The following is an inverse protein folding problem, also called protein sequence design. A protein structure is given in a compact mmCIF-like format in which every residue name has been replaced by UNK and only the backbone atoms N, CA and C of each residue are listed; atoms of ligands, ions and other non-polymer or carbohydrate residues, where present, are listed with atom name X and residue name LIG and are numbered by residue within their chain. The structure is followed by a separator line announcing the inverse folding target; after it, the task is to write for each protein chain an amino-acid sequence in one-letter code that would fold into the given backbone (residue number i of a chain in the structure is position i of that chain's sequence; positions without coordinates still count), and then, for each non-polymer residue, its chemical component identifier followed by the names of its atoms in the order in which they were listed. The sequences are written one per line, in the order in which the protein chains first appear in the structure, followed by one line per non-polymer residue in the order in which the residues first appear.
data_IF_731111978349
#
_entry.id   IF_731111978349
#
_cell.length_a   1.000
_cell.length_b   1.000
_cell.length_c   1.000
_cell.angle_alpha   90.00
_cell.angle_beta   90.00
_cell.angle_gamma   90.00
#
_symmetry.space_group_name_H-M   'P 1'
#
loop_
_entity.id
_entity.type
_entity.pdbx_description
1 polymer ?
#
# COMPACT_ATOMS: atom_id res chain seq x y z
N UNK A 1 5.22 -20.15 -2.18
CA UNK A 1 4.65 -19.44 -3.79
C UNK A 1 4.77 -17.72 -3.35
N UNK A 2 5.31 -17.23 -4.56
CA UNK A 2 5.22 -15.78 -4.21
C UNK A 2 3.88 -15.01 -4.74
N UNK A 3 3.85 -13.40 -4.23
CA UNK A 3 2.91 -13.01 -4.38
C UNK A 3 3.42 -11.71 -5.10
N UNK A 4 2.50 -10.77 -5.88
CA UNK A 4 2.42 -9.74 -6.23
C UNK A 4 2.17 -8.39 -5.04
N UNK A 5 2.51 -8.02 -4.09
CA UNK A 5 2.01 -6.60 -3.38
C UNK A 5 1.62 -5.38 -4.06
N UNK A 6 0.42 -5.27 -3.86
CA UNK A 6 -0.20 -4.01 -4.21
C UNK A 6 -0.28 -2.84 -2.87
N UNK A 7 -0.26 -1.64 -2.74
CA UNK A 7 -0.40 -0.63 -1.71
C UNK A 7 -0.72 0.42 -1.88
N UNK A 8 -2.17 0.89 -1.68
CA UNK A 8 -2.79 2.07 -2.35
C UNK A 8 -2.69 3.62 -1.50
N UNK A 9 -2.15 4.32 -1.26
CA UNK A 9 -1.91 5.56 -0.61
C UNK A 9 -2.01 6.74 -1.01
N UNK A 10 -2.06 7.83 -0.33
CA UNK A 10 -1.99 9.16 -0.79
C UNK A 10 -0.60 9.52 -1.88
N UNK A 11 -0.56 10.61 -2.60
CA UNK A 11 0.36 10.52 -3.42
C UNK A 11 1.24 11.89 -2.70
N UNK A 12 2.09 11.32 -1.76
CA UNK A 12 3.01 12.02 -0.89
C UNK A 12 4.37 10.64 -0.76
N UNK A 13 5.31 11.63 -1.39
CA UNK A 13 6.80 10.95 -1.58
C UNK A 13 7.28 10.41 0.12
N UNK A 14 6.98 11.24 0.85
CA UNK A 14 7.31 11.02 2.81
C UNK A 14 6.84 9.59 2.90
N UNK A 15 5.24 9.67 2.45
CA UNK A 15 4.51 7.72 2.59
C UNK A 15 4.85 6.97 2.08
N UNK A 16 5.15 7.19 0.72
CA UNK A 16 5.88 6.15 0.24
C UNK A 16 6.75 5.74 0.35
N UNK A 17 7.71 6.74 0.93
CA UNK A 17 8.78 6.01 0.47
C UNK A 17 9.00 4.94 1.96
N UNK A 18 7.88 5.80 2.81
CA UNK A 18 7.69 4.72 4.17
C UNK A 18 7.23 3.69 4.36
N UNK A 19 6.57 3.36 3.61
CA UNK A 19 5.79 2.29 3.23
C UNK A 19 6.45 1.27 2.36
N UNK A 20 7.26 1.87 1.50
CA UNK A 20 8.60 0.65 0.51
C UNK A 20 9.52 0.29 1.67
N UNK A 21 9.93 1.43 2.65
CA UNK A 21 10.88 1.09 3.95
C UNK A 21 10.44 -0.25 4.59
N UNK A 22 9.15 0.14 5.07
CA UNK A 22 8.33 -0.78 6.47
C UNK A 22 8.43 -2.39 5.63
N UNK A 23 7.71 -2.36 4.49
CA UNK A 23 7.55 -3.67 3.50
C UNK A 23 8.89 -4.73 3.34
N UNK A 24 9.67 -3.34 3.07
CA UNK A 24 11.16 -4.16 2.40
C UNK A 24 11.93 -4.80 3.30
N UNK A 25 12.09 -4.07 4.65
CA UNK A 25 12.36 -4.68 5.80
C UNK A 25 11.62 -5.23 6.88
N UNK A 26 10.52 -5.69 6.68
CA UNK A 26 9.86 -7.07 6.65
C UNK A 26 10.16 -8.36 5.51
N UNK A 27 10.22 -8.07 4.57
CA UNK A 27 11.18 -9.06 3.50
C UNK A 27 10.41 -8.95 1.98
N UNK A 28 9.62 -8.06 1.47
CA UNK A 28 8.98 -7.70 0.28
C UNK A 28 10.74 -6.64 -0.62
N UNK A 29 10.18 -7.17 -1.53
CA UNK A 29 11.11 -6.05 -2.61
C UNK A 29 12.39 -6.88 -2.37
N UNK A 30 12.67 -8.16 -2.33
CA UNK A 30 14.13 -8.89 -2.35
C UNK A 30 13.97 -9.30 -3.36
N UNK A 31 15.21 -9.19 -4.17
CA UNK A 31 15.14 -9.89 -5.57
C UNK A 31 16.65 -9.81 -5.55
N UNK A 32 17.37 -11.51 -5.40
CA UNK A 32 18.79 -11.82 -5.40
C UNK A 32 19.61 -10.66 -4.56
N UNK A 33 20.36 -9.79 -5.06
CA UNK A 33 21.22 -8.73 -4.49
C UNK A 33 20.31 -7.54 -4.21
N UNK A 34 19.56 -7.60 -4.55
CA UNK A 34 18.76 -6.42 -4.79
C UNK A 34 17.69 -6.39 -3.18
N UNK A 35 17.53 -4.56 -2.85
CA UNK A 35 16.28 -5.06 -2.15
C UNK A 35 15.38 -3.37 -2.22
N UNK A 36 14.45 -2.87 -1.65
CA UNK A 36 13.41 -2.46 -1.88
C UNK A 36 13.14 -1.67 -3.09
N UNK A 37 13.03 -3.24 -3.98
CA UNK A 37 12.58 -3.21 -5.04
C UNK A 37 11.17 -2.94 -5.21
N UNK A 38 10.16 -1.80 -5.85
CA UNK A 38 9.35 -1.46 -5.92
C UNK A 38 8.85 -0.58 -7.33
N UNK A 39 7.86 -0.73 -7.73
CA UNK A 39 7.31 0.22 -8.50
C UNK A 39 6.30 0.99 -8.20
N UNK A 40 6.20 2.16 -8.36
CA UNK A 40 4.92 3.50 -8.15
C UNK A 40 4.59 3.73 -9.61
N UNK A 41 3.03 3.63 -9.18
CA UNK A 41 2.21 4.08 -10.42
C UNK A 41 1.34 5.56 -9.93
N UNK A 42 1.32 6.62 -10.35
CA UNK A 42 0.67 7.59 -9.62
C UNK A 42 -0.79 7.77 -10.16
N UNK A 43 -1.74 8.08 -9.54
CA UNK A 43 -3.37 7.67 -10.64
C UNK A 43 -4.14 8.80 -9.68
N UNK A 44 -4.88 8.50 -10.57
CA UNK A 44 -6.63 8.67 -9.19
C UNK A 44 -7.09 8.01 -8.42
N UNK A 45 -7.45 8.21 -7.46
CA UNK A 45 -8.25 7.73 -6.57
C UNK A 45 -9.35 8.28 -5.89
N UNK A 46 -10.89 7.50 -5.82
CA UNK A 46 -12.06 7.84 -6.14
C UNK A 46 -12.48 6.84 -4.81
N UNK A 47 -13.18 7.14 -3.55
CA UNK A 47 -14.07 7.25 -2.86
C UNK A 47 -15.46 7.99 -2.49
N UNK A 48 -16.81 7.80 -2.02
CA UNK A 48 -17.42 7.87 -1.32
C UNK A 48 -17.72 7.21 -0.22
N UNK A 49 -17.79 8.25 1.14
CA UNK A 49 -17.65 8.01 2.74
C UNK A 49 -19.01 7.32 2.77
N UNK A 50 -19.65 6.63 3.51
CA UNK A 50 -21.19 6.61 3.80
C UNK A 50 -21.46 6.74 5.35
N UNK A 51 -22.27 7.14 6.08
CA UNK A 51 -22.63 7.25 7.74
C UNK A 51 -21.72 6.39 7.90
N UNK A 52 -21.32 6.80 9.22
CA UNK A 52 -20.67 6.62 10.42
C UNK A 52 -19.15 5.92 9.57
N UNK A 53 -18.25 6.61 8.69
CA UNK A 53 -17.09 6.87 8.45
C UNK A 53 -16.42 7.71 8.69
N UNK A 54 -15.54 7.60 8.94
CA UNK A 54 -14.04 8.75 9.35
C UNK A 54 -13.15 8.70 8.43
N UNK A 55 -13.19 9.77 7.32
CA UNK A 55 -12.42 9.58 6.46
C UNK A 55 -11.44 10.51 6.44
N UNK A 56 -9.92 10.46 6.62
CA UNK A 56 -8.99 11.04 6.84
C UNK A 56 -8.98 12.50 5.26
N UNK A 57 -9.95 12.42 4.26
CA UNK A 57 -10.01 13.10 3.34
C UNK A 57 -11.31 13.05 2.60
N UNK A 58 -12.45 14.79 2.63
CA UNK A 58 -13.40 14.10 1.82
C UNK A 58 -13.69 14.76 2.59
N UNK A 59 -15.62 14.35 2.56
CA UNK A 59 -17.03 14.81 3.10
C UNK A 59 -17.66 13.29 3.44
N UNK A 60 -18.23 12.69 4.33
CA UNK A 60 -19.35 12.28 4.36
C UNK A 60 -20.37 12.14 3.01
N UNK A 61 -21.06 11.14 2.66
CA UNK A 61 -21.63 11.59 1.94
C UNK A 61 -21.80 12.18 0.19
N UNK A 62 -20.02 12.51 0.08
CA UNK A 62 -19.42 13.44 -0.87
C UNK A 62 -18.65 12.01 -1.71
N UNK A 63 -18.49 12.43 -3.23
CA UNK A 63 -17.38 11.69 -4.00
C UNK A 63 -16.40 12.45 -4.11
N UNK A 64 -15.41 11.74 -3.26
CA UNK A 64 -14.31 12.59 -3.11
C UNK A 64 -12.88 11.90 -3.87
N UNK A 65 -12.42 12.62 -5.00
CA UNK A 65 -11.52 12.28 -6.18
C UNK A 65 -10.18 12.71 -5.35
N UNK A 66 -9.27 12.45 -5.65
CA UNK A 66 -7.45 12.84 -5.15
C UNK A 66 -6.28 11.91 -6.18
N UNK A 67 -5.54 12.96 -6.03
CA UNK A 67 -4.06 12.37 -6.87
C UNK A 67 -3.77 10.94 -5.41
N UNK A 68 -3.58 9.90 -5.68
CA UNK A 68 -2.91 8.72 -5.10
C UNK A 68 -1.69 7.84 -5.57
N UNK A 69 -0.58 7.04 -4.72
CA UNK A 69 0.02 6.35 -5.40
C UNK A 69 -0.47 4.64 -4.84
N UNK A 70 -0.20 3.53 -6.30
CA UNK A 70 0.19 2.52 -5.98
C UNK A 70 1.49 2.11 -6.15
N UNK A 71 1.92 1.09 -5.45
CA UNK A 71 3.22 1.07 -4.25
C UNK A 71 3.33 -0.73 -5.08
N UNK A 72 4.13 -1.45 -5.91
CA UNK A 72 4.14 -2.58 -6.04
C UNK A 72 5.34 -3.12 -6.10
N UNK A 73 5.42 -4.40 -5.04
CA UNK A 73 6.13 -5.28 -4.64
C UNK A 73 6.32 -6.44 -4.97
N UNK A 74 7.57 -7.53 -4.76
CA UNK A 74 7.34 -8.75 -4.60
C UNK A 74 7.28 -9.56 -3.19
N UNK A 75 6.88 -10.31 -2.90
CA UNK A 75 6.72 -10.53 -1.52
C UNK A 75 6.98 -12.78 -1.85
N UNK A 76 7.24 -12.94 -0.72
CA UNK A 76 7.14 -14.58 -0.38
C UNK A 76 6.38 -14.57 0.42
N UNK A 77 5.55 -15.67 0.08
CA UNK A 77 4.58 -16.03 0.88
C UNK A 77 4.78 -16.54 2.62
N UNK A 78 6.04 -16.91 3.01
CA UNK A 78 6.58 -16.58 4.14
C UNK A 78 6.90 -15.30 4.97
N UNK A 79 6.49 -14.33 4.30
CA UNK A 79 6.27 -12.57 4.31
C UNK A 79 5.49 -12.42 4.64
N UNK A 80 4.18 -12.83 3.91
CA UNK A 80 3.29 -12.11 3.35
C UNK A 80 2.24 -11.11 5.04
N UNK A 81 2.27 -12.28 6.21
CA UNK A 81 2.02 -12.04 7.55
C UNK A 81 2.69 -10.35 7.91
N UNK A 82 4.18 -11.04 7.65
CA UNK A 82 4.83 -9.63 8.22
C UNK A 82 4.56 -8.95 7.99
N UNK A 83 4.86 -8.85 6.82
CA UNK A 83 4.77 -7.41 5.26
C UNK A 83 3.74 -6.63 5.66
N UNK A 84 2.12 -7.29 5.47
CA UNK A 84 0.87 -7.02 5.70
C UNK A 84 0.97 -6.06 7.39
N UNK A 85 1.37 -6.66 8.36
CA UNK A 85 1.45 -6.19 9.52
C UNK A 85 2.57 -4.67 9.45
N UNK A 86 3.65 -5.01 9.05
CA UNK A 86 4.49 -4.02 8.96
C UNK A 86 4.08 -2.43 8.09
N UNK A 87 3.45 -2.76 6.98
CA UNK A 87 2.52 -1.43 6.04
C UNK A 87 1.36 -1.20 6.99
N UNK A 88 0.54 -1.71 7.69
CA UNK A 88 -0.66 -0.97 8.38
C UNK A 88 -0.02 -0.57 9.57
N UNK A 89 0.96 -0.35 10.38
CA UNK A 89 1.40 0.04 10.99
C UNK A 89 2.26 2.08 10.92
N UNK A 90 2.69 1.87 9.37
CA UNK A 90 3.11 3.12 8.85
C UNK A 90 2.28 3.68 7.99
N UNK A 91 1.24 2.96 7.81
CA UNK A 91 0.10 3.51 6.84
C UNK A 91 -0.71 4.79 7.00
N UNK A 92 -1.31 5.45 6.97
CA UNK A 92 -1.63 7.01 7.23
C UNK A 92 -3.35 7.01 7.13
N UNK A 93 -4.20 5.79 6.41
CA UNK A 93 -5.25 5.14 6.29
C UNK A 93 -5.75 4.38 7.96
N UNK A 94 -6.71 4.33 7.79
CA UNK A 94 -7.25 3.37 9.08
C UNK A 94 -7.76 2.27 8.27
N UNK A 95 -7.72 2.05 7.58
CA UNK A 95 -7.92 0.76 6.42
C UNK A 95 -7.64 1.09 5.58
N UNK A 96 -6.45 0.37 5.04
CA UNK A 96 -5.20 0.32 3.89
C UNK A 96 -5.66 -0.26 2.90
N UNK A 97 -5.92 -0.48 1.75
CA UNK A 97 -5.93 -1.10 0.55
C UNK A 97 -4.39 -2.12 0.26
N UNK A 98 -4.54 -3.13 0.62
CA UNK A 98 -3.24 -4.11 0.59
C UNK A 98 -3.66 -5.26 -0.29
N UNK A 99 -3.26 -5.52 -1.27
CA UNK A 99 -3.46 -6.72 -1.80
C UNK A 99 -2.19 -7.29 -2.26
N UNK A 100 -2.80 -8.95 -2.16
CA UNK A 100 -1.54 -10.25 -2.33
C UNK A 100 -1.79 -10.65 -3.64
N UNK A 101 -1.67 -10.80 -4.88
CA UNK A 101 -1.93 -11.53 -5.95
C UNK A 101 -0.96 -12.83 -6.38
N UNK A 102 -1.16 -13.78 -5.84
CA UNK A 102 -1.29 -14.88 -6.01
C UNK A 102 0.26 -15.12 -7.54
N UNK A 103 0.79 -15.42 -7.83
CA UNK A 103 2.17 -15.27 -8.96
C UNK A 103 2.06 -17.16 -9.13
N UNK A 104 1.89 -17.35 -10.18
CA UNK A 104 1.52 -18.72 -10.66
C UNK A 104 3.14 -18.97 -11.00
#
# INVERSE_FOLDING_TARGET
MNYQLFVFCPDDETIINKIIDAASNAGAGILENYSHCAFVTRGKSQWKSEQGAHPSEGKVGELTKVTGAKIEMRCSEKKRIAVEKAIRKVHPYEEPDIQFILLS
#
